data_IF_911977674251
#
_entry.id   IF_911977674251
#
_cell.length_a   1.000
_cell.length_b   1.000
_cell.length_c   1.000
_cell.angle_alpha   90.00
_cell.angle_beta   90.00
_cell.angle_gamma   90.00
#
_symmetry.space_group_name_H-M   'P 1'
#
loop_
_entity.id
_entity.type
_entity.pdbx_description
1 polymer ?
#
# COMPACT_ATOMS: atom_id res chain seq x y z
N UNK A 1 12.64 -6.87 -10.93
CA UNK A 1 12.43 -7.71 -12.63
C UNK A 1 12.51 -9.24 -12.22
N UNK A 2 13.79 -9.96 -12.08
CA UNK A 2 14.45 -11.26 -11.42
C UNK A 2 13.50 -12.18 -11.30
N UNK A 3 12.46 -11.73 -10.20
CA UNK A 3 11.40 -12.39 -9.56
C UNK A 3 10.34 -12.99 -10.67
N UNK A 4 10.31 -11.63 -11.42
CA UNK A 4 9.34 -12.21 -12.49
C UNK A 4 9.72 -13.23 -13.91
N UNK A 5 11.18 -12.99 -13.85
CA UNK A 5 11.55 -14.19 -15.00
C UNK A 5 11.24 -15.44 -14.44
N UNK A 6 11.98 -15.63 -13.09
CA UNK A 6 12.65 -16.72 -12.28
C UNK A 6 11.50 -17.30 -11.88
N UNK A 7 10.56 -16.78 -11.03
CA UNK A 7 9.60 -17.25 -9.90
C UNK A 7 7.94 -17.54 -10.69
N UNK A 8 7.89 -18.66 -11.16
CA UNK A 8 6.24 -18.83 -11.80
C UNK A 8 5.48 -18.53 -11.06
N UNK A 9 4.71 -17.41 -10.97
CA UNK A 9 3.30 -16.86 -10.30
C UNK A 9 3.82 -15.92 -9.79
N UNK A 10 4.97 -15.25 -9.97
CA UNK A 10 5.12 -13.66 -8.79
C UNK A 10 4.71 -12.78 -10.24
N UNK A 11 3.56 -11.99 -9.71
CA UNK A 11 2.85 -11.04 -10.77
C UNK A 11 3.30 -9.58 -10.22
N UNK A 12 3.15 -9.41 -9.36
CA UNK A 12 3.03 -8.00 -8.65
C UNK A 12 3.76 -7.52 -8.03
N UNK A 13 4.55 -6.24 -7.75
CA UNK A 13 5.33 -5.88 -7.23
C UNK A 13 5.08 -4.16 -7.09
N UNK A 14 5.24 -3.28 -5.80
CA UNK A 14 4.95 -2.39 -5.96
C UNK A 14 6.42 -1.53 -5.32
N UNK A 15 6.55 -0.79 -6.15
CA UNK A 15 8.25 -0.02 -5.89
C UNK A 15 7.59 1.12 -4.67
N UNK A 16 8.10 0.90 -3.32
CA UNK A 16 7.51 1.83 -2.39
C UNK A 16 7.17 2.84 -2.52
N UNK A 17 6.15 3.14 -3.51
CA UNK A 17 5.39 4.56 -4.11
C UNK A 17 6.26 5.99 -4.46
N UNK A 18 7.86 5.03 -4.92
CA UNK A 18 8.43 6.15 -5.11
C UNK A 18 9.46 5.87 -6.56
N UNK A 19 9.80 6.72 -6.97
CA UNK A 19 10.40 6.65 -8.39
C UNK A 19 12.07 6.87 -8.48
N UNK A 20 12.80 7.47 -7.62
CA UNK A 20 13.94 8.04 -7.59
C UNK A 20 15.04 7.03 -7.87
N UNK A 21 14.01 5.64 -7.22
CA UNK A 21 14.98 4.47 -7.16
C UNK A 21 15.19 3.63 -8.74
N UNK A 22 14.74 4.23 -9.80
CA UNK A 22 14.81 4.00 -10.72
C UNK A 22 15.86 4.83 -11.69
N UNK A 23 16.02 5.95 -10.91
CA UNK A 23 16.69 6.44 -11.62
C UNK A 23 18.58 6.18 -11.02
N UNK A 24 18.66 5.32 -10.15
CA UNK A 24 19.36 5.28 -9.42
C UNK A 24 20.11 3.53 -10.22
N UNK A 25 19.36 3.14 -10.27
CA UNK A 25 18.65 1.75 -10.51
C UNK A 25 19.55 1.58 -12.44
N UNK A 26 18.71 2.80 -12.72
CA UNK A 26 18.72 3.03 -14.46
C UNK A 26 20.63 3.52 -14.49
N UNK A 27 20.95 4.52 -14.16
CA UNK A 27 22.36 4.86 -14.33
C UNK A 27 23.19 4.34 -14.11
N UNK A 28 23.03 2.13 -13.42
CA UNK A 28 24.15 0.95 -13.35
C UNK A 28 23.25 0.60 -14.76
N UNK A 29 22.21 0.23 -14.91
CA UNK A 29 21.65 -0.65 -15.62
C UNK A 29 20.98 -0.13 -17.00
N UNK A 30 21.36 0.69 -17.59
CA UNK A 30 20.65 1.29 -18.66
C UNK A 30 20.29 0.52 -19.61
N UNK A 31 20.67 -0.56 -20.03
CA UNK A 31 20.52 -0.99 -20.75
C UNK A 31 19.59 -2.31 -20.67
N UNK A 32 18.67 -1.97 -19.25
CA UNK A 32 17.24 -2.67 -18.47
C UNK A 32 15.74 -2.00 -18.73
N UNK A 33 16.62 -0.98 -19.16
CA UNK A 33 15.36 0.28 -19.40
C UNK A 33 13.96 -0.10 -19.91
N UNK A 34 14.45 -0.81 -21.28
CA UNK A 34 13.27 -1.08 -21.91
C UNK A 34 12.58 -1.85 -21.79
N UNK A 35 12.90 -3.41 -20.64
CA UNK A 35 12.61 -4.32 -19.78
C UNK A 35 11.85 -4.02 -18.71
N UNK A 36 12.23 -2.91 -18.13
CA UNK A 36 11.47 -2.27 -16.79
C UNK A 36 10.47 -1.54 -17.37
N UNK A 37 10.32 -0.88 -18.33
CA UNK A 37 9.47 -0.14 -19.03
C UNK A 37 8.34 -0.70 -19.26
N UNK A 38 8.54 -2.14 -19.47
CA UNK A 38 7.51 -3.26 -20.26
C UNK A 38 6.69 -3.72 -19.22
N UNK A 39 7.18 -3.80 -17.90
CA UNK A 39 6.73 -5.13 -16.55
C UNK A 39 5.60 -3.82 -15.85
N UNK A 40 6.14 -2.06 -15.94
CA UNK A 40 6.05 -1.19 -15.97
C UNK A 40 4.13 -0.84 -15.97
N UNK A 41 4.49 -1.02 -17.57
CA UNK A 41 3.76 -0.81 -18.54
C UNK A 41 2.58 -2.37 -18.41
N UNK A 42 2.50 -3.29 -18.32
CA UNK A 42 2.14 -4.65 -17.87
C UNK A 42 1.43 -4.41 -16.78
N UNK A 43 1.54 -3.28 -16.12
CA UNK A 43 0.97 -3.36 -14.29
C UNK A 43 1.56 -4.82 -13.28
N UNK A 44 2.63 -5.00 -13.77
CA UNK A 44 2.99 -5.97 -13.05
C UNK A 44 3.99 -5.67 -12.06
N UNK A 45 4.67 -4.34 -12.41
CA UNK A 45 5.85 -3.56 -11.51
C UNK A 45 5.09 -2.09 -11.26
N UNK A 46 4.83 -1.43 -10.40
CA UNK A 46 4.29 -0.04 -9.46
C UNK A 46 4.75 0.99 -9.35
N UNK A 47 4.59 2.38 -9.65
CA UNK A 47 5.45 3.10 -9.60
C UNK A 47 5.09 4.02 -9.55
N UNK A 48 5.46 5.60 -7.80
CA UNK A 48 5.13 6.52 -7.76
C UNK A 48 4.04 6.16 -6.93
N UNK A 49 3.25 7.07 -6.44
CA UNK A 49 2.79 8.43 -7.04
C UNK A 49 4.44 9.62 -6.80
N UNK A 50 5.12 9.60 -5.78
CA UNK A 50 6.36 10.39 -5.38
C UNK A 50 7.16 10.14 -6.30
N UNK A 51 8.63 11.31 -6.06
CA UNK A 51 9.54 11.14 -6.79
C UNK A 51 10.32 10.16 -5.64
N UNK A 52 10.43 10.87 -4.23
CA UNK A 52 10.88 10.33 -3.01
C UNK A 52 9.74 10.46 -1.63
N UNK A 53 10.23 9.54 -0.94
CA UNK A 53 8.84 9.32 0.03
C UNK A 53 9.86 10.74 1.18
N UNK A 54 8.35 11.14 2.17
CA UNK A 54 9.11 12.33 2.41
C UNK A 54 7.81 12.33 4.22
N UNK A 55 8.57 12.59 5.24
CA UNK A 55 7.69 13.17 5.91
C UNK A 55 6.88 14.50 6.01
N UNK A 56 5.99 14.51 5.99
CA UNK A 56 5.04 15.93 5.34
C UNK A 56 5.43 16.83 6.16
N UNK A 57 5.49 16.72 7.95
CA UNK A 57 5.46 17.91 8.47
C UNK A 57 6.72 18.59 8.93
N UNK A 58 7.70 17.31 8.06
CA UNK A 58 9.35 18.46 7.99
C UNK A 58 9.65 19.12 6.77
N UNK A 59 8.71 18.86 5.42
CA UNK A 59 8.90 19.42 4.65
C UNK A 59 7.70 20.68 4.43
N UNK A 60 8.25 21.65 3.50
CA UNK A 60 7.10 22.54 2.80
C UNK A 60 6.27 22.51 2.35
N UNK A 61 5.14 22.92 2.16
CA UNK A 61 3.79 22.72 1.41
C UNK A 61 4.33 22.41 -0.28
N UNK A 62 5.04 23.54 -0.14
CA UNK A 62 5.55 23.21 -1.98
C UNK A 62 6.50 22.34 -2.08
N UNK A 63 7.24 22.10 -1.03
CA UNK A 63 8.25 20.63 -1.18
C UNK A 63 7.32 19.71 -1.42
N UNK A 64 5.78 19.12 -1.03
CA UNK A 64 5.43 18.21 -0.74
C UNK A 64 4.53 17.96 -2.44
N UNK A 65 4.17 19.48 -2.65
CA UNK A 65 3.92 19.18 -4.02
C UNK A 65 3.98 18.68 -5.53
N UNK A 66 5.54 19.71 -5.10
CA UNK A 66 6.60 19.80 -6.36
C UNK A 66 6.76 17.45 -6.47
N UNK A 67 7.47 17.13 -4.81
CA UNK A 67 7.77 15.69 -4.93
C UNK A 67 6.58 15.44 -5.61
N UNK A 68 5.27 15.46 -5.38
CA UNK A 68 4.28 14.77 -5.84
C UNK A 68 4.24 14.91 -7.84
N UNK A 69 4.72 16.08 -7.88
CA UNK A 69 4.45 16.44 -9.71
C UNK A 69 6.07 15.58 -10.30
N UNK A 70 6.74 15.71 -9.63
CA UNK A 70 8.27 15.21 -9.91
C UNK A 70 7.86 13.76 -10.32
N UNK A 71 7.30 13.09 -9.02
CA UNK A 71 7.43 11.37 -8.93
C UNK A 71 6.32 10.84 -10.21
N UNK A 72 4.99 11.88 -10.53
CA UNK A 72 4.02 11.60 -11.56
C UNK A 72 4.51 12.09 -12.73
N UNK A 73 5.67 13.28 -12.77
CA UNK A 73 6.07 13.39 -14.55
C UNK A 73 6.97 12.30 -15.02
N UNK A 74 7.65 11.50 -13.59
CA UNK A 74 8.53 11.00 -13.81
C UNK A 74 8.34 9.31 -14.37
N UNK A 75 7.26 8.65 -13.59
CA UNK A 75 6.14 7.28 -13.69
C UNK A 75 5.64 7.58 -14.57
N UNK A 76 5.45 8.68 -15.07
CA UNK A 76 4.56 8.53 -16.57
C UNK A 76 5.93 8.32 -18.03
N UNK A 77 6.63 8.76 -18.00
CA UNK A 77 8.31 8.44 -18.98
C UNK A 77 8.02 6.36 -19.10
N UNK A 78 7.61 6.13 -18.15
CA UNK A 78 7.49 4.54 -18.19
C UNK A 78 6.32 3.83 -18.16
N UNK A 79 4.97 5.18 -18.85
CA UNK A 79 3.90 4.80 -19.09
C UNK A 79 2.71 4.50 -18.07
N UNK A 80 2.84 4.41 -16.88
CA UNK A 80 1.82 4.12 -15.97
C UNK A 80 2.44 5.04 -14.27
N UNK A 81 1.76 5.08 -13.48
CA UNK A 81 1.25 5.90 -12.37
C UNK A 81 0.45 5.35 -11.69
N UNK A 82 1.02 4.78 -10.16
CA UNK A 82 0.33 4.37 -9.03
C UNK A 82 -0.46 5.51 -8.65
N UNK A 83 -2.23 5.39 -8.81
CA UNK A 83 -2.91 5.95 -7.87
C UNK A 83 -3.36 5.75 -6.98
N UNK A 84 -2.54 6.01 -5.92
CA UNK A 84 -2.65 5.32 -4.27
C UNK A 84 -1.65 6.33 -4.09
N UNK A 85 -1.94 7.31 -3.13
CA UNK A 85 -0.90 8.38 -2.31
C UNK A 85 -0.48 6.94 -1.49
N UNK A 86 1.24 6.95 -1.26
CA UNK A 86 1.57 6.09 -0.17
C UNK A 86 2.62 6.76 0.76
N UNK A 87 2.17 6.37 2.51
CA UNK A 87 2.86 7.32 3.35
C UNK A 87 3.04 5.90 4.52
N UNK A 88 3.99 5.01 3.88
CA UNK A 88 3.72 3.44 4.71
C UNK A 88 4.19 3.96 6.39
N UNK A 89 4.95 5.19 6.83
CA UNK A 89 6.15 5.06 8.01
C UNK A 89 5.79 6.72 8.06
N UNK A 90 5.13 7.51 7.66
CA UNK A 90 5.40 9.03 7.81
C UNK A 90 4.62 9.73 9.23
N UNK A 91 5.50 10.18 9.55
CA UNK A 91 5.50 10.56 11.25
C UNK A 91 4.64 11.34 11.23
N UNK A 92 3.48 11.32 10.73
CA UNK A 92 2.04 11.96 10.80
C UNK A 92 1.62 12.67 9.19
N UNK A 93 0.63 12.91 8.84
CA UNK A 93 0.19 13.26 7.50
C UNK A 93 -0.42 14.12 7.31
N UNK A 94 -0.37 15.47 6.80
CA UNK A 94 -0.81 17.02 6.92
C UNK A 94 -2.43 16.67 6.07
N UNK A 95 -3.10 17.14 6.96
CA UNK A 95 -4.85 17.39 6.97
C UNK A 95 -5.69 18.41 5.25
N UNK A 96 -4.28 19.06 4.79
CA UNK A 96 -4.68 18.95 3.07
C UNK A 96 -4.32 18.07 2.07
N UNK A 97 -3.93 16.87 2.07
CA UNK A 97 -3.35 15.74 1.55
C UNK A 97 -4.61 15.35 1.10
N UNK A 98 -5.75 14.81 1.28
CA UNK A 98 -6.70 14.31 0.66
C UNK A 98 -6.76 15.49 -0.63
N UNK A 99 -7.23 16.68 -0.60
CA UNK A 99 -7.37 17.50 -1.52
C UNK A 99 -6.26 17.38 -2.95
N UNK A 100 -4.89 17.73 -2.51
CA UNK A 100 -3.27 17.84 -3.00
C UNK A 100 -3.67 16.45 -3.61
N UNK A 101 -3.83 15.35 -3.52
CA UNK A 101 -3.92 14.01 -4.22
C UNK A 101 -4.90 13.81 -4.63
N UNK A 102 -6.39 14.02 -4.84
CA UNK A 102 -7.46 14.59 -5.08
C UNK A 102 -7.20 15.18 -6.93
N UNK A 103 -6.67 16.17 -6.29
CA UNK A 103 -6.24 17.16 -7.31
C UNK A 103 -5.34 16.83 -8.21
N UNK A 104 -4.18 16.00 -8.30
CA UNK A 104 -3.30 14.94 -8.69
C UNK A 104 -3.83 13.76 -9.24
N UNK A 105 -5.20 13.70 -9.09
CA UNK A 105 -5.65 12.38 -9.85
C UNK A 105 -5.81 11.12 -9.28
N UNK A 106 -5.23 11.22 -7.75
CA UNK A 106 -5.27 9.95 -7.01
C UNK A 106 -6.46 9.46 -6.49
N UNK A 107 -6.79 8.36 -6.62
CA UNK A 107 -7.87 7.83 -6.12
C UNK A 107 -8.26 7.24 -4.92
N UNK A 108 -7.18 7.17 -3.75
CA UNK A 108 -7.10 6.48 -2.35
C UNK A 108 -6.06 6.93 -2.05
N UNK A 109 -5.48 7.10 -0.74
CA UNK A 109 -4.37 6.96 0.34
C UNK A 109 -3.68 5.95 1.22
N UNK A 110 -2.63 5.40 0.93
CA UNK A 110 -2.99 4.07 1.88
C UNK A 110 -1.49 4.70 2.72
N UNK A 111 -1.60 4.41 4.23
CA UNK A 111 -0.72 5.16 5.06
C UNK A 111 -0.46 4.04 6.98
N UNK A 112 0.15 3.78 7.06
CA UNK A 112 1.25 3.21 8.16
C UNK A 112 0.67 3.64 9.54
N UNK A 113 0.47 5.56 10.13
CA UNK A 113 0.35 5.91 11.03
C UNK A 113 -0.64 7.28 11.01
N UNK A 114 -1.53 7.76 12.00
CA UNK A 114 -1.82 8.96 12.35
C UNK A 114 -3.51 8.57 12.39
N UNK A 115 -3.79 7.62 12.59
CA UNK A 115 -5.19 7.40 13.21
C UNK A 115 -5.47 7.09 14.27
N UNK A 116 -5.76 7.55 15.82
CA UNK A 116 -6.10 7.11 16.86
C UNK A 116 -7.25 6.20 17.58
N UNK A 117 -7.06 5.74 18.80
CA UNK A 117 -5.91 5.33 18.97
C UNK A 117 -5.20 4.64 18.17
N UNK A 118 -3.85 4.26 17.91
CA UNK A 118 -2.90 3.56 17.34
C UNK A 118 -2.49 2.40 18.35
N UNK A 119 -2.12 1.06 18.44
CA UNK A 119 -1.98 0.32 19.94
C UNK A 119 -0.64 0.22 19.45
N UNK A 120 0.00 -1.25 20.08
CA UNK A 120 1.13 -1.76 19.36
C UNK A 120 1.54 -2.36 17.81
N UNK A 121 2.12 -1.99 17.24
CA UNK A 121 2.59 -2.34 15.14
C UNK A 121 1.23 -1.92 14.75
N UNK A 122 0.42 -0.26 14.98
CA UNK A 122 -0.61 0.47 14.22
C UNK A 122 -1.59 -0.86 14.83
N UNK A 123 -1.96 -1.79 15.60
CA UNK A 123 -3.29 -2.27 15.71
C UNK A 123 -4.73 -0.82 16.27
N UNK A 124 -5.40 -1.33 15.95
CA UNK A 124 -6.47 -0.41 16.11
C UNK A 124 -7.36 -0.62 17.49
N UNK A 125 -6.58 -0.09 18.69
CA UNK A 125 -7.18 -0.66 19.93
C UNK A 125 -8.26 0.04 20.65
N UNK A 126 -9.36 -0.01 21.42
CA UNK A 126 -10.28 0.43 22.13
C UNK A 126 -11.60 1.06 21.79
N UNK A 127 -12.26 2.26 22.19
CA UNK A 127 -13.77 2.30 21.88
C UNK A 127 -13.31 3.96 21.44
N UNK A 128 -12.36 4.33 21.46
CA UNK A 128 -12.16 6.34 21.17
C UNK A 128 -11.72 6.18 19.65
N UNK A 129 -12.10 5.27 18.87
CA UNK A 129 -11.35 5.34 17.61
C UNK A 129 -11.68 7.23 16.51
N UNK A 130 -10.77 7.39 16.15
CA UNK A 130 -11.06 7.99 14.48
C UNK A 130 -11.69 7.45 13.76
N UNK A 131 -11.36 5.97 13.54
CA UNK A 131 -12.17 5.19 12.89
C UNK A 131 -12.29 3.86 12.91
N UNK A 132 -13.64 3.25 13.05
CA UNK A 132 -14.07 2.03 13.43
C UNK A 132 -13.33 0.76 12.81
N UNK A 133 -13.15 0.98 11.23
CA UNK A 133 -12.39 0.23 10.45
C UNK A 133 -11.01 0.63 10.11
N UNK A 134 -10.36 0.29 9.36
CA UNK A 134 -9.10 0.29 8.68
C UNK A 134 -9.17 1.02 7.07
N UNK A 135 -10.15 0.80 7.10
CA UNK A 135 -10.70 1.92 5.50
C UNK A 135 -11.49 3.12 6.35
N UNK A 136 -11.53 4.36 5.62
CA UNK A 136 -11.68 5.33 6.19
C UNK A 136 -12.09 6.49 5.39
N UNK A 137 -12.93 6.95 5.49
CA UNK A 137 -12.77 8.05 4.60
C UNK A 137 -12.39 9.37 5.08
N UNK A 138 -10.68 9.92 4.56
CA UNK A 138 -10.21 11.21 5.02
C UNK A 138 -10.25 12.38 4.21
N UNK A 139 -10.80 13.46 5.03
CA UNK A 139 -11.17 14.67 4.28
C UNK A 139 -10.19 15.74 4.87
N UNK A 140 -10.05 16.82 3.77
CA UNK A 140 -9.50 18.11 4.06
C UNK A 140 -10.44 18.75 4.43
N UNK A 141 -9.50 20.23 4.91
CA UNK A 141 -10.38 21.23 4.95
C UNK A 141 -11.49 21.99 4.24
N UNK A 142 -11.19 21.68 3.05
CA UNK A 142 -11.73 22.50 1.90
C UNK A 142 -13.02 21.62 1.54
N UNK A 143 -13.29 20.51 2.28
CA UNK A 143 -13.99 19.22 2.03
C UNK A 143 -13.62 18.31 0.76
N UNK A 144 -12.42 18.16 0.33
CA UNK A 144 -12.18 17.26 -0.43
C UNK A 144 -12.24 15.95 0.17
N UNK A 145 -12.38 14.39 -0.19
CA UNK A 145 -12.53 13.55 0.60
C UNK A 145 -12.05 12.44 -0.51
N UNK A 146 -10.85 11.70 -0.10
CA UNK A 146 -10.82 10.32 -0.38
C UNK A 146 -10.98 8.98 0.39
N UNK A 147 -10.83 7.76 -0.03
CA UNK A 147 -10.49 6.54 0.80
C UNK A 147 -9.33 6.52 1.09
N UNK A 148 -9.27 6.61 2.49
CA UNK A 148 -8.10 5.98 3.42
C UNK A 148 -7.78 4.94 3.82
N UNK A 149 -6.48 4.12 3.36
CA UNK A 149 -6.40 2.66 3.60
C UNK A 149 -5.13 2.49 5.12
N UNK A 150 -5.58 2.36 6.41
CA UNK A 150 -4.42 2.24 7.22
C UNK A 150 -3.60 0.95 7.06
N UNK A 151 -2.90 0.65 7.38
CA UNK A 151 -2.12 -0.24 7.09
C UNK A 151 -2.31 -1.10 8.73
N UNK A 152 -3.47 -1.75 8.83
CA UNK A 152 -3.97 -2.58 10.35
C UNK A 152 -2.82 -3.43 10.33
N UNK A 153 -2.30 -3.30 11.54
CA UNK A 153 -0.75 -4.41 12.01
C UNK A 153 0.36 -3.97 10.96
N UNK A 154 0.32 -2.54 10.78
CA UNK A 154 1.72 -2.27 9.87
C UNK A 154 2.01 -2.28 8.55
N UNK A 155 2.97 -1.75 8.02
CA UNK A 155 3.09 -2.15 6.39
C UNK A 155 3.95 -3.16 6.25
N UNK A 156 3.91 -4.29 7.03
CA UNK A 156 4.55 -5.18 6.75
C UNK A 156 3.90 -6.65 7.07
N UNK A 157 2.59 -6.42 7.35
CA UNK A 157 1.97 -7.40 8.24
C UNK A 157 1.42 -8.65 7.52
N UNK A 158 1.92 -8.87 5.93
CA UNK A 158 1.84 -9.84 5.46
C UNK A 158 3.18 -10.03 4.72
N UNK A 159 4.44 -10.36 5.86
CA UNK A 159 5.72 -10.47 5.46
C UNK A 159 5.93 -11.90 5.66
N UNK A 160 7.16 -12.69 5.46
CA UNK A 160 7.63 -13.72 5.49
C UNK A 160 6.67 -14.89 6.18
N UNK A 161 5.92 -14.84 4.88
CA UNK A 161 4.74 -16.08 4.80
C UNK A 161 5.12 -17.35 4.79
N UNK A 162 5.18 -18.13 5.56
CA UNK A 162 5.28 -19.68 5.38
C UNK A 162 5.18 -20.37 4.68
N UNK A 163 6.30 -21.18 3.70
CA UNK A 163 5.57 -22.56 2.83
C UNK A 163 5.73 -23.77 3.55
N UNK A 164 5.40 -24.27 4.83
CA UNK A 164 5.62 -25.19 5.74
C UNK A 164 3.88 -25.56 6.07
N UNK A 165 3.25 -26.32 6.19
CA UNK A 165 1.88 -25.75 6.12
C UNK A 165 1.19 -25.87 7.96
N UNK A 166 2.04 -26.50 8.79
CA UNK A 166 1.92 -26.16 10.39
C UNK A 166 2.15 -24.68 10.05
N UNK A 167 3.37 -24.43 9.49
CA UNK A 167 3.73 -22.45 10.64
C UNK A 167 2.65 -21.87 9.33
N UNK A 168 2.23 -22.82 8.11
CA UNK A 168 1.32 -21.34 7.63
C UNK A 168 -0.36 -21.31 8.05
N UNK A 169 -0.55 -22.22 8.64
CA UNK A 169 -1.42 -22.44 9.16
C UNK A 169 -1.50 -21.87 10.37
N UNK A 170 -0.52 -21.35 11.37
CA UNK A 170 -0.50 -20.74 12.95
C UNK A 170 -0.43 -18.79 12.27
N UNK A 171 0.50 -19.14 11.15
CA UNK A 171 0.61 -17.82 10.76
C UNK A 171 -0.98 -17.23 9.99
N UNK A 172 -1.58 -17.67 9.35
CA UNK A 172 -2.81 -17.24 8.67
C UNK A 172 -4.28 -17.36 9.50
N UNK A 173 -4.23 -18.35 10.95
CA UNK A 173 -4.88 -18.04 11.70
C UNK A 173 -5.12 -16.52 12.25
N UNK A 174 -3.54 -16.52 13.12
CA UNK A 174 -3.52 -15.35 13.38
C UNK A 174 -3.92 -14.11 12.38
N UNK A 175 -3.20 -13.91 11.07
CA UNK A 175 -3.27 -12.38 10.43
C UNK A 175 -4.99 -12.91 9.65
N UNK A 176 -5.72 -13.61 9.59
CA UNK A 176 -6.94 -13.66 9.32
C UNK A 176 -7.61 -12.57 10.16
N UNK A 177 -7.83 -13.50 11.43
CA UNK A 177 -7.92 -13.05 12.78
C UNK A 177 -7.86 -11.55 12.73
N UNK A 178 -6.60 -11.38 12.71
CA UNK A 178 -5.97 -9.57 13.41
C UNK A 178 -6.67 -8.33 12.17
N UNK A 179 -6.48 -8.94 10.61
CA UNK A 179 -6.63 -8.13 9.94
C UNK A 179 -8.60 -7.83 9.87
N UNK A 180 -8.97 -9.22 9.67
CA UNK A 180 -10.46 -8.75 9.82
C UNK A 180 -11.17 -8.53 10.66
N UNK A 181 -10.52 -8.22 12.33
CA UNK A 181 -10.96 -7.62 13.24
C UNK A 181 -11.29 -6.64 12.69
N UNK A 182 -10.92 -5.32 11.74
CA UNK A 182 -10.85 -4.03 11.33
C UNK A 182 -11.23 -3.89 9.87
N UNK A 183 -11.34 -4.82 8.88
CA UNK A 183 -11.33 -4.52 7.99
C UNK A 183 -13.33 -4.04 7.80
N UNK A 184 -13.37 -3.18 6.57
CA UNK A 184 -14.45 -2.90 6.00
C UNK A 184 -15.30 -3.83 5.63
N UNK A 185 -14.56 -4.28 4.78
CA UNK A 185 -15.28 -5.41 3.56
C UNK A 185 -14.55 -6.84 4.26
N UNK A 186 -14.80 -7.55 3.05
CA UNK A 186 -14.08 -9.35 3.17
C UNK A 186 -13.17 -9.02 2.47
N UNK A 187 -12.81 -8.23 2.25
CA UNK A 187 -11.35 -8.04 1.47
C UNK A 187 -9.92 -7.68 2.48
N UNK A 188 -9.26 -8.23 2.73
CA UNK A 188 -8.12 -7.61 3.75
C UNK A 188 -6.68 -7.41 2.91
N UNK A 189 -6.07 -6.60 3.05
CA UNK A 189 -5.26 -5.83 2.69
C UNK A 189 -3.77 -6.53 3.29
N UNK A 190 -2.84 -7.46 3.02
CA UNK A 190 -1.24 -7.94 3.73
C UNK A 190 -0.18 -7.79 2.46
N UNK A 191 0.46 -6.49 3.02
CA UNK A 191 1.75 -6.33 2.98
C UNK A 191 2.88 -6.55 2.55
N UNK A 192 3.54 -7.77 1.85
CA UNK A 192 4.67 -8.87 1.87
C UNK A 192 5.56 -7.94 1.61
N UNK A 193 6.45 -7.15 2.18
CA UNK A 193 7.84 -6.88 2.23
C UNK A 193 8.08 -6.23 3.75
N UNK A 194 9.23 -5.66 3.84
CA UNK A 194 9.61 -5.00 4.73
C UNK A 194 10.74 -4.05 4.48
N UNK A 195 10.98 -2.60 5.44
CA UNK A 195 12.61 -1.71 5.26
C UNK A 195 13.70 -2.92 5.52
N UNK A 196 14.89 -2.75 4.57
CA UNK A 196 15.71 -3.54 4.58
C UNK A 196 15.50 -5.02 4.14
N UNK A 197 14.80 -5.55 4.14
CA UNK A 197 14.28 -7.31 3.28
C UNK A 197 14.24 -7.03 1.93
N UNK A 198 14.86 -8.37 1.49
CA UNK A 198 14.72 -8.61 0.11
C UNK A 198 13.41 -8.86 -0.38
N UNK A 199 13.26 -8.98 -1.33
CA UNK A 199 11.65 -9.72 -1.88
C UNK A 199 11.36 -11.65 -1.48
N UNK A 200 10.06 -11.67 -1.09
CA UNK A 200 10.04 -13.14 -0.91
C UNK A 200 9.65 -13.81 -1.71
N UNK A 201 10.86 -14.80 -2.22
CA UNK A 201 11.08 -15.13 -3.63
C UNK A 201 9.82 -16.31 -3.78
N UNK A 202 9.63 -17.26 -2.62
CA UNK A 202 8.84 -18.19 -2.56
C UNK A 202 7.36 -17.82 -2.64
N UNK A 203 6.85 -17.01 -2.29
CA UNK A 203 5.91 -16.08 -2.22
C UNK A 203 4.47 -16.68 -2.95
N UNK A 204 4.50 -17.04 -4.34
CA UNK A 204 3.65 -18.12 -5.21
C UNK A 204 3.86 -19.16 -4.33
N UNK A 205 4.56 -20.04 -3.81
CA UNK A 205 4.37 -21.56 -3.05
C UNK A 205 3.54 -21.14 -1.41
N UNK A 206 3.94 -19.92 -0.86
CA UNK A 206 3.26 -19.58 0.15
C UNK A 206 2.12 -19.41 0.09
N UNK A 207 1.45 -19.10 -1.33
CA UNK A 207 0.40 -18.52 -1.04
C UNK A 207 -0.40 -19.95 -1.81
N UNK A 208 -0.04 -20.85 -2.10
CA UNK A 208 -0.38 -22.07 -2.56
C UNK A 208 -1.16 -22.64 -1.88
N UNK A 209 -0.06 -22.85 -0.66
CA UNK A 209 -0.52 -23.69 0.74
C UNK A 209 -1.07 -22.95 0.87
N UNK A 210 -1.35 -21.69 1.54
CA UNK A 210 -2.11 -20.91 1.67
C UNK A 210 -3.87 -21.47 1.35
N UNK A 211 -3.64 -21.40 -0.14
CA UNK A 211 -4.98 -21.76 -0.66
C UNK A 211 -5.42 -23.03 -0.29
N UNK A 212 -4.90 -24.06 0.00
CA UNK A 212 -4.67 -25.56 0.33
C UNK A 212 -5.57 -25.31 1.15
N UNK A 213 -4.97 -24.62 2.34
CA UNK A 213 -5.68 -24.97 4.17
C UNK A 213 -6.38 -23.81 4.25
N UNK A 214 -6.74 -23.23 3.85
CA UNK A 214 -8.35 -22.20 3.87
C UNK A 214 -8.79 -22.02 2.41
N UNK A 215 -9.47 -23.34 1.75
CA UNK A 215 -10.65 -23.64 0.31
C UNK A 215 -11.60 -22.66 0.63
N UNK A 216 -11.97 -21.31 1.35
CA UNK A 216 -12.74 -21.03 1.30
C UNK A 216 -12.41 -19.26 1.40
N UNK A 217 -11.11 -19.41 1.26
CA UNK A 217 -10.35 -18.03 1.17
C UNK A 217 -9.90 -18.06 0.07
N UNK A 218 -9.45 -17.06 -0.64
CA UNK A 218 -8.76 -16.46 -1.83
C UNK A 218 -7.73 -15.48 -1.62
N UNK A 219 -6.36 -16.32 -2.05
CA UNK A 219 -5.38 -15.64 -2.18
C UNK A 219 -4.66 -15.46 -2.86
N UNK A 220 -4.55 -14.04 -3.23
CA UNK A 220 -3.98 -13.24 -4.44
C UNK A 220 -3.07 -12.25 -4.21
N UNK A 221 -1.74 -12.72 -5.02
CA UNK A 221 -0.67 -12.13 -5.28
C UNK A 221 -1.13 -10.70 -6.12
N UNK A 222 -1.60 -9.35 -5.51
CA UNK A 222 -2.15 -8.42 -6.29
C UNK A 222 -2.08 -7.27 -5.76
N UNK A 223 -2.73 -6.09 -6.27
CA UNK A 223 -1.98 -4.41 -5.88
C UNK A 223 -3.08 -3.40 -5.37
N UNK A 224 -2.74 -2.49 -5.11
CA UNK A 224 -3.55 -1.27 -4.44
C UNK A 224 -4.50 -1.25 -5.23
N UNK A 225 -4.67 -0.53 -6.97
CA UNK A 225 -5.94 -0.93 -7.99
C UNK A 225 -6.73 -1.97 -7.24
N UNK A 226 -6.31 -2.85 -7.37
CA UNK A 226 -7.03 -4.67 -7.65
C UNK A 226 -7.98 -4.51 -6.03
N UNK A 227 -7.17 -4.44 -5.22
CA UNK A 227 -7.77 -4.29 -3.33
C UNK A 227 -8.50 -2.95 -3.59
N UNK A 228 -7.97 -1.66 -3.79
CA UNK A 228 -9.35 -0.47 -3.66
C UNK A 228 -10.50 -0.54 -4.53
N UNK A 229 -10.24 -1.25 -6.24
CA UNK A 229 -11.41 -1.71 -6.30
C UNK A 229 -12.67 -2.53 -5.83
N UNK A 230 -12.40 -3.59 -5.10
CA UNK A 230 -12.29 -4.56 -4.33
C UNK A 230 -13.60 -3.88 -3.12
N UNK A 231 -12.88 -3.19 -2.33
CA UNK A 231 -13.01 -2.42 -1.62
C UNK A 231 -14.38 -1.53 -1.88
N UNK A 232 -14.36 -0.44 -2.78
CA UNK A 232 -15.15 0.37 -3.15
C UNK A 232 -16.37 -0.79 -3.73
N UNK A 233 -16.41 -1.83 -3.88
CA UNK A 233 -17.76 -2.38 -4.96
C UNK A 233 -18.11 -3.44 -3.66
N UNK A 234 -17.79 -3.42 -2.47
CA UNK A 234 -17.81 -4.29 -1.38
C UNK A 234 -18.47 -3.75 -0.21
N UNK A 235 -18.20 -2.35 -0.54
CA UNK A 235 -18.23 -1.48 0.83
C UNK A 235 -20.14 -0.92 1.04
N UNK A 236 -20.66 -2.04 2.07
CA UNK A 236 -22.06 -1.82 2.03
C UNK A 236 -22.64 -1.13 3.41
N UNK A 237 -21.14 -0.48 3.99
CA UNK A 237 -21.49 0.41 4.86
C UNK A 237 -20.93 1.83 5.07
N UNK A 238 -21.77 2.94 5.47
CA UNK A 238 -20.41 4.15 6.02
C UNK A 238 -19.46 4.21 6.41
N UNK A 239 -18.02 4.49 5.98
CA UNK A 239 -16.84 4.54 6.77
C UNK A 239 -16.96 5.82 7.32
N UNK A 240 -15.99 5.95 8.71
CA UNK A 240 -15.66 6.48 9.37
C UNK A 240 -15.12 7.96 8.82
N UNK A 241 -15.62 9.31 8.70
CA UNK A 241 -14.91 10.17 8.29
C UNK A 241 -14.12 10.90 9.48
N UNK A 242 -12.50 10.90 9.28
CA UNK A 242 -11.84 11.39 9.68
C UNK A 242 -11.16 12.74 9.15
N UNK A 243 -11.29 14.02 9.77
CA UNK A 243 -11.12 15.27 8.94
C UNK A 243 -9.94 15.92 9.69
N UNK A 244 -8.89 16.66 8.74
CA UNK A 244 -7.84 17.35 8.95
C UNK A 244 -6.34 16.49 9.27
N UNK A 245 -5.68 16.69 10.03
CA UNK A 245 -4.22 16.27 10.39
C UNK A 245 -4.17 14.81 10.89
N UNK A 246 -3.76 13.91 10.24
CA UNK A 246 -3.28 12.53 10.93
C UNK A 246 -1.84 12.41 11.59
N UNK A 247 -1.83 12.89 13.03
CA UNK A 247 -0.93 13.08 13.91
C UNK A 247 -1.00 11.69 15.20
N UNK A 248 -1.13 11.11 15.33
CA UNK A 248 -0.97 9.57 16.36
C UNK A 248 0.32 8.76 16.19
#
# INVERSE_FOLDING_TARGET
>A
MKAFEEEKGYEKFHLDGQTIVLEDYLEIYLDRKDELTEYIRKGNFQIGPWYVLQDEFLTSGEANVRNLLYGIEDAKKYGSVCKTGYFPDAFGNVGQMPQILKQAGMEAVAFGRGVRPVGFNNQVEGNDYLSAFSELTWKSPDGSELLGILFANWYNNGSEIPVEETAAKEYWDRKLKDAGKFAATEHLLLMNGSDHQPIQKNLPEALETAGKLYPDVVFLHSDFPTYIECVKKSLDSELSVVTGELTS
#
